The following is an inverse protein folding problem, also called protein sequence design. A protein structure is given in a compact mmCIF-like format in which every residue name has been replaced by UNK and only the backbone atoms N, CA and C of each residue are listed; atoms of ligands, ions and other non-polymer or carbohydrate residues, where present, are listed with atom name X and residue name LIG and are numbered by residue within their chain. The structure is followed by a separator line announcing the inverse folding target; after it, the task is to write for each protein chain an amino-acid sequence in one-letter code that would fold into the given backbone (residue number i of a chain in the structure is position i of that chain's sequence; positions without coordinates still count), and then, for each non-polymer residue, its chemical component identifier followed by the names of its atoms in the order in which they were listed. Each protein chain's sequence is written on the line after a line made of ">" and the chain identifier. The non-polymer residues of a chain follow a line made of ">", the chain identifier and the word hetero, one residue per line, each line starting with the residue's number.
data_IF_524195888674
#
_entry.id   IF_524195888674
#
_cell.length_a   1.000
_cell.length_b   1.000
_cell.length_c   1.000
_cell.angle_alpha   90.00
_cell.angle_beta   90.00
_cell.angle_gamma   90.00
#
_symmetry.space_group_name_H-M   'P 1'
#
loop_
_entity.id
_entity.type
_entity.pdbx_description
1 polymer ?
#
# COMPACT_ATOMS: atom_id res chain seq x y z
N UNK A 1 -4.03 12.35 -4.62
CA UNK A 1 -2.74 12.21 -4.62
C UNK A 1 -1.87 12.24 -5.72
N UNK A 2 -0.82 12.73 -5.66
CA UNK A 2 -0.01 13.15 -7.10
C UNK A 2 1.33 12.31 -6.84
N UNK A 3 1.58 11.59 -7.47
CA UNK A 3 3.35 10.91 -7.90
C UNK A 3 4.04 11.55 -9.06
N UNK A 4 5.26 11.33 -8.96
CA UNK A 4 6.41 11.28 -10.02
C UNK A 4 7.04 10.17 -10.03
N UNK A 5 7.23 9.51 -11.09
CA UNK A 5 7.82 8.42 -11.29
C UNK A 5 9.12 8.75 -12.22
N UNK A 6 10.70 8.60 -11.27
CA UNK A 6 11.43 9.21 -12.31
C UNK A 6 12.66 7.97 -13.16
N UNK A 7 12.14 6.85 -13.45
CA UNK A 7 12.45 6.24 -14.09
C UNK A 7 12.07 6.70 -15.65
N UNK A 8 13.08 6.32 -16.79
CA UNK A 8 12.01 6.19 -17.89
C UNK A 8 10.92 5.21 -18.12
N UNK A 9 9.98 5.57 -18.32
CA UNK A 9 9.23 6.48 -19.07
C UNK A 9 9.10 7.55 -17.55
N UNK A 10 9.04 8.98 -17.35
CA UNK A 10 8.83 9.89 -16.39
C UNK A 10 7.23 10.13 -16.43
N UNK A 11 6.63 9.28 -15.42
CA UNK A 11 5.28 9.58 -15.71
C UNK A 11 4.89 9.83 -14.08
N UNK A 12 3.78 10.94 -14.69
CA UNK A 12 3.09 11.52 -13.44
C UNK A 12 1.94 11.04 -13.53
N UNK A 13 1.62 10.19 -11.80
CA UNK A 13 0.22 9.57 -11.42
C UNK A 13 -0.60 10.56 -11.09
N UNK A 14 -2.20 10.64 -11.15
CA UNK A 14 -2.65 11.43 -10.40
C UNK A 14 -3.75 10.46 -10.20
N UNK A 15 -3.69 10.20 -8.83
CA UNK A 15 -5.07 9.44 -7.86
C UNK A 15 -5.89 10.53 -7.48
N UNK A 16 -7.40 10.22 -7.85
CA UNK A 16 -8.37 10.88 -7.45
C UNK A 16 -9.37 10.18 -6.34
N UNK A 17 -9.93 10.85 -5.33
CA UNK A 17 -10.66 9.86 -4.41
C UNK A 17 -11.01 10.94 -3.40
N UNK A 18 -12.06 10.43 -2.28
CA UNK A 18 -11.98 10.88 -1.12
C UNK A 18 -10.82 10.75 0.21
N UNK A 19 -10.24 11.72 0.65
CA UNK A 19 -9.42 11.76 1.48
C UNK A 19 -10.01 12.09 3.05
N UNK A 20 -10.23 10.94 4.04
CA UNK A 20 -10.75 11.35 5.71
C UNK A 20 -9.35 11.44 6.28
N UNK A 21 -9.33 12.06 7.06
CA UNK A 21 -8.51 12.16 8.35
C UNK A 21 -8.95 12.86 9.78
N UNK A 22 -8.53 12.19 10.62
CA UNK A 22 -8.81 12.63 11.84
C UNK A 22 -7.85 13.12 12.42
N UNK A 23 -7.47 14.03 13.42
CA UNK A 23 -6.44 14.68 14.36
C UNK A 23 -6.37 14.44 15.45
N UNK A 24 -5.51 14.33 16.23
CA UNK A 24 -5.33 14.42 17.69
C UNK A 24 -5.41 15.94 17.92
N UNK A 25 -6.25 15.87 19.35
CA UNK A 25 -6.94 17.33 19.77
C UNK A 25 -5.58 17.41 21.02
N UNK A 26 -4.39 17.82 20.56
CA UNK A 26 -3.39 18.05 21.04
C UNK A 26 -2.60 19.65 20.27
N UNK A 27 -1.78 19.68 21.11
CA UNK A 27 -1.19 21.25 20.29
C UNK A 27 0.22 20.41 19.17
N UNK A 28 0.22 19.62 19.16
CA UNK A 28 1.03 18.96 18.10
C UNK A 28 0.31 18.58 16.72
N UNK A 29 -1.42 18.68 16.80
CA UNK A 29 -2.05 18.27 15.78
C UNK A 29 -1.93 16.98 14.94
N UNK A 30 -1.50 16.13 15.42
CA UNK A 30 -0.95 14.60 14.62
C UNK A 30 -2.34 14.01 13.89
N UNK A 31 -2.00 13.46 12.69
CA UNK A 31 -3.18 12.47 12.22
C UNK A 31 -3.10 11.13 13.35
N UNK A 32 -4.67 11.03 13.60
CA UNK A 32 -4.71 9.52 14.18
C UNK A 32 -5.10 8.91 13.65
N UNK A 33 -5.93 9.41 12.16
CA UNK A 33 -6.46 8.27 11.29
C UNK A 33 -6.32 8.74 9.52
N UNK A 34 -5.95 7.72 8.89
CA UNK A 34 -5.66 8.40 7.20
C UNK A 34 -6.74 7.48 6.62
N UNK A 35 -7.31 7.89 6.42
CA UNK A 35 -8.17 6.74 5.13
C UNK A 35 -8.33 7.72 4.16
N UNK A 36 -7.87 6.88 2.70
CA UNK A 36 -8.08 7.17 1.48
C UNK A 36 -8.88 6.63 0.68
N UNK A 37 -10.26 6.55 -0.20
CA UNK A 37 -10.96 5.80 -0.81
C UNK A 37 -10.49 6.46 -2.40
N UNK A 38 -10.18 5.21 -3.09
CA UNK A 38 -9.45 6.17 -4.19
C UNK A 38 -10.71 5.62 -5.28
N UNK A 39 -11.28 6.78 -6.33
CA UNK A 39 -12.01 6.40 -7.03
C UNK A 39 -11.83 6.15 -8.59
N UNK A 40 -10.62 7.27 -8.67
CA UNK A 40 -9.78 7.14 -10.37
C UNK A 40 -8.79 7.37 -10.67
N UNK A 41 -8.08 6.96 -11.25
CA UNK A 41 -6.38 7.46 -11.42
C UNK A 41 -6.13 8.01 -13.18
N UNK A 42 -5.12 8.93 -13.73
CA UNK A 42 -4.60 9.55 -14.89
C UNK A 42 -3.15 9.09 -14.60
N UNK A 43 -2.83 8.44 -15.54
CA UNK A 43 -1.18 8.37 -15.25
C UNK A 43 -0.77 9.46 -16.74
N UNK A 44 0.50 10.05 -16.93
CA UNK A 44 0.22 11.16 -17.92
C UNK A 44 2.28 11.01 -18.24
N UNK A 45 2.23 10.94 -19.25
CA UNK A 45 3.05 10.58 -20.25
C UNK A 45 4.25 12.02 -20.71
N UNK A 46 5.41 12.64 -20.53
CA UNK A 46 5.41 13.37 -21.32
C UNK A 46 5.61 13.46 -22.84
N UNK A 47 4.96 14.51 -23.23
CA UNK A 47 4.56 14.92 -24.64
C UNK A 47 6.17 14.46 -25.57
N UNK A 48 7.61 14.99 -24.48
CA UNK A 48 8.53 14.68 -25.11
C UNK A 48 9.17 13.59 -25.19
N UNK A 49 9.22 12.39 -24.43
CA UNK A 49 9.03 10.59 -24.70
C UNK A 49 8.22 10.22 -25.46
N UNK A 50 7.33 10.62 -25.99
CA UNK A 50 6.23 9.98 -26.74
C UNK A 50 6.78 11.02 -28.48
N UNK A 51 7.44 12.18 -28.35
CA UNK A 51 7.89 12.31 -29.57
C UNK A 51 9.36 11.83 -29.51
N UNK A 52 9.71 11.34 -28.96
CA UNK A 52 11.15 10.67 -28.92
C UNK A 52 10.91 9.10 -29.63
N UNK A 53 9.68 8.32 -29.08
CA UNK A 53 9.65 7.39 -30.06
C UNK A 53 8.77 6.98 -31.16
N UNK A 54 7.83 7.98 -31.00
CA UNK A 54 7.58 8.37 -33.04
C UNK A 54 8.58 8.66 -33.50
N UNK A 55 9.30 9.73 -33.71
CA UNK A 55 10.62 9.99 -34.42
C UNK A 55 11.54 8.96 -35.12
N UNK A 56 11.45 7.64 -33.24
CA UNK A 56 12.90 6.66 -33.94
C UNK A 56 11.84 5.46 -34.58
N UNK A 57 10.52 5.74 -35.08
CA UNK A 57 9.78 4.89 -35.67
C UNK A 57 9.75 3.28 -34.44
N UNK A 58 10.04 3.32 -33.55
CA UNK A 58 9.47 2.56 -32.72
C UNK A 58 7.96 1.89 -32.16
N UNK A 59 7.63 1.04 -33.01
CA UNK A 59 5.99 1.12 -32.68
C UNK A 59 5.90 0.41 -31.74
N UNK A 60 6.71 -1.00 -30.68
CA UNK A 60 6.45 -1.60 -30.26
C UNK A 60 6.84 -1.05 -28.60
N UNK A 61 7.69 0.11 -28.63
CA UNK A 61 7.48 1.28 -27.48
C UNK A 61 6.56 2.02 -27.38
N UNK A 62 6.04 2.60 -28.21
CA UNK A 62 4.50 3.28 -28.01
C UNK A 62 3.31 2.59 -27.54
N UNK A 63 3.18 0.81 -27.71
CA UNK A 63 2.44 0.16 -27.68
C UNK A 63 2.38 0.22 -25.63
N UNK A 64 3.82 -0.22 -25.30
CA UNK A 64 4.33 -0.31 -24.22
C UNK A 64 3.99 1.38 -23.28
N UNK A 65 4.12 2.21 -23.92
CA UNK A 65 3.85 3.18 -23.15
C UNK A 65 2.09 3.75 -22.97
N UNK A 66 1.49 3.07 -23.35
CA UNK A 66 -0.24 3.06 -23.62
C UNK A 66 -0.43 1.94 -22.58
N UNK A 67 0.15 1.08 -21.44
CA UNK A 67 -0.26 0.23 -20.54
C UNK A 67 0.35 1.20 -18.99
N UNK A 68 -0.65 1.14 -18.52
CA UNK A 68 -0.56 1.61 -17.24
C UNK A 68 0.39 0.98 -16.04
N UNK A 69 1.03 1.69 -15.79
CA UNK A 69 1.78 1.09 -14.68
C UNK A 69 1.55 1.04 -13.47
N UNK A 70 0.41 1.43 -12.78
CA UNK A 70 0.08 1.39 -12.01
C UNK A 70 -1.63 0.67 -11.96
N UNK A 71 -2.31 -0.16 -10.26
CA UNK A 71 -3.59 -0.81 -10.27
C UNK A 71 -4.44 0.44 -9.46
N UNK A 72 -5.27 0.96 -9.71
CA UNK A 72 -6.22 2.01 -8.74
C UNK A 72 -4.96 3.66 -8.61
N UNK A 73 -3.90 3.64 -9.07
CA UNK A 73 -3.50 4.63 -9.25
C UNK A 73 -2.09 4.61 -7.63
N UNK A 74 -1.94 2.68 -7.42
CA UNK A 74 -1.52 2.75 -6.65
C UNK A 74 -0.06 2.02 -7.47
N UNK A 75 1.27 2.09 -7.37
CA UNK A 75 2.38 0.94 -7.77
C UNK A 75 1.86 -0.38 -7.38
N UNK A 76 2.01 -1.52 -8.04
CA UNK A 76 2.04 -2.59 -7.60
C UNK A 76 3.36 -3.56 -6.47
N UNK A 77 4.48 -2.78 -6.46
CA UNK A 77 5.20 -2.41 -4.66
C UNK A 77 4.75 -2.26 -3.55
N UNK A 78 3.82 -1.21 -3.84
CA UNK A 78 3.02 -0.48 -2.66
C UNK A 78 1.88 -1.64 -2.62
N UNK A 79 1.18 -1.94 -3.25
CA UNK A 79 0.24 -3.29 -3.55
C UNK A 79 0.82 -4.47 -2.72
N UNK A 80 1.87 -4.66 -2.73
CA UNK A 80 2.28 -5.97 -2.68
C UNK A 80 2.61 -5.80 -0.57
N UNK A 81 3.24 -4.59 -0.55
CA UNK A 81 3.84 -4.39 0.65
C UNK A 81 2.13 -4.10 1.53
N UNK A 82 1.37 -3.45 1.17
CA UNK A 82 0.43 -3.27 1.74
C UNK A 82 -0.58 -4.85 1.99
N UNK A 83 -0.14 -5.11 0.90
CA UNK A 83 -0.53 -7.11 1.35
C UNK A 83 -0.05 -7.58 2.54
N UNK A 84 1.58 -7.54 2.56
CA UNK A 84 2.38 -8.11 3.47
C UNK A 84 1.83 -7.46 4.86
N UNK A 85 1.68 -6.07 4.81
CA UNK A 85 1.65 -5.27 6.03
C UNK A 85 0.12 -6.35 6.76
N UNK A 86 -1.01 -6.69 6.02
CA UNK A 86 -2.47 -7.16 6.50
C UNK A 86 -1.93 -8.58 7.49
N UNK A 87 -1.09 -9.16 6.80
CA UNK A 87 -0.41 -10.22 7.35
C UNK A 87 0.55 -10.23 8.52
N UNK A 88 1.39 -9.23 8.54
CA UNK A 88 2.38 -9.31 9.38
C UNK A 88 2.16 -8.42 10.69
N UNK A 89 1.13 -7.54 10.62
CA UNK A 89 0.26 -6.50 11.68
C UNK A 89 0.07 -7.73 12.60
N UNK A 90 -0.97 -8.55 12.43
CA UNK A 90 -1.35 -9.56 13.24
C UNK A 90 -0.40 -10.44 14.15
N UNK A 91 1.00 -10.73 13.10
CA UNK A 91 1.74 -11.58 13.83
C UNK A 91 2.58 -10.56 14.71
N UNK A 92 2.91 -9.36 14.79
CA UNK A 92 3.49 -8.74 15.78
C UNK A 92 3.01 -9.42 17.57
N UNK A 93 1.58 -9.62 17.49
CA UNK A 93 1.17 -10.22 18.69
C UNK A 93 2.12 -11.46 18.81
N UNK A 94 2.44 -12.47 18.06
CA UNK A 94 3.11 -13.85 18.12
C UNK A 94 4.27 -13.67 18.20
N UNK A 95 5.11 -12.50 17.62
CA UNK A 95 6.37 -12.14 17.74
C UNK A 95 6.94 -11.83 19.09
N UNK A 96 5.97 -10.72 19.42
CA UNK A 96 6.20 -10.49 21.02
C UNK A 96 6.36 -11.80 22.00
N UNK A 97 5.19 -12.68 22.04
CA UNK A 97 5.32 -13.62 22.74
C UNK A 97 6.57 -14.63 22.57
N UNK A 98 6.76 -15.04 21.29
CA UNK A 98 8.17 -15.70 20.55
C UNK A 98 9.29 -15.03 21.57
N UNK A 99 9.15 -13.80 21.68
CA UNK A 99 10.37 -13.07 22.24
C UNK A 99 10.12 -13.31 23.90
N UNK A 100 9.18 -12.89 24.84
CA UNK A 100 9.00 -12.75 26.21
C UNK A 100 9.58 -14.03 26.30
N UNK A 101 9.00 -15.37 25.87
CA UNK A 101 8.82 -16.77 26.49
C UNK A 101 9.40 -17.71 25.62
N UNK A 102 10.23 -17.45 24.75
CA UNK A 102 10.99 -18.22 24.14
C UNK A 102 10.29 -19.36 23.48
N UNK A 103 8.73 -19.64 23.26
CA UNK A 103 8.34 -20.48 22.34
C UNK A 103 8.34 -20.48 21.03
N UNK A 104 8.01 -21.39 20.40
CA UNK A 104 8.23 -21.83 19.09
C UNK A 104 6.82 -21.02 18.57
N UNK A 105 7.57 -20.39 17.07
CA UNK A 105 5.93 -19.74 16.76
C UNK A 105 5.10 -20.57 16.70
N UNK A 106 4.99 -21.64 16.09
CA UNK A 106 3.72 -22.98 16.02
C UNK A 106 2.81 -22.24 17.62
N UNK A 107 3.64 -22.51 18.55
CA UNK A 107 2.71 -22.23 19.53
C UNK A 107 2.58 -21.12 20.20
N UNK A 108 3.18 -20.08 20.03
CA UNK A 108 2.43 -19.34 20.02
C UNK A 108 1.31 -18.69 19.52
N UNK A 109 0.98 -19.12 18.12
CA UNK A 109 -0.10 -19.50 17.48
C UNK A 109 -1.35 -19.88 17.97
N UNK A 110 -0.62 -21.03 18.45
CA UNK A 110 -1.71 -21.83 19.61
C UNK A 110 -2.52 -21.59 20.37
N UNK A 111 -1.99 -21.19 21.26
CA UNK A 111 -1.71 -20.47 22.30
C UNK A 111 -2.45 -19.28 22.41
N UNK A 112 -2.39 -18.00 21.38
CA UNK A 112 -2.89 -16.67 21.22
C UNK A 112 -4.11 -17.01 20.79
N UNK A 113 -4.89 -18.07 19.75
CA UNK A 113 -5.90 -18.52 19.03
C UNK A 113 -6.83 -19.02 20.35
N UNK A 114 -6.15 -19.85 21.22
CA UNK A 114 -7.15 -20.42 22.15
C UNK A 114 -7.55 -19.33 23.17
N UNK A 115 -6.46 -18.58 23.80
CA UNK A 115 -6.74 -17.16 24.23
C UNK A 115 -7.90 -16.23 23.67
N UNK A 116 -7.75 -16.22 22.41
CA UNK A 116 -8.45 -15.27 21.95
C UNK A 116 -10.09 -15.81 21.94
N UNK A 117 -9.89 -17.17 21.78
CA UNK A 117 -11.51 -17.79 21.68
C UNK A 117 -11.96 -17.79 23.00
N UNK A 118 -11.33 -17.82 24.23
CA UNK A 118 -12.13 -18.48 25.05
C UNK A 118 -12.50 -16.43 25.36
N UNK A 119 -11.62 -15.77 25.25
CA UNK A 119 -12.42 -14.04 25.44
C UNK A 119 -13.76 -14.10 24.51
N UNK A 120 -14.11 -14.65 23.25
CA UNK A 120 -15.15 -14.42 23.06
C UNK A 120 -16.43 -15.17 23.17
N UNK A 121 -15.90 -16.21 23.76
CA UNK A 121 -16.99 -17.35 24.15
C UNK A 121 -17.31 -16.84 26.19
N UNK A 122 -16.33 -16.94 26.50
CA UNK A 122 -16.60 -16.13 28.07
C UNK A 122 -16.42 -15.33 28.32
N UNK A 123 -17.40 -13.52 27.53
CA UNK A 123 -16.91 -12.23 27.72
C UNK A 123 -17.06 -12.01 29.04
N UNK A 124 -16.14 -10.96 29.90
CA UNK A 124 -16.42 -10.26 31.05
C UNK A 124 -17.58 -9.61 31.34
#
# INVERSE_FOLDING_TARGET
>A
MVTHHGKPPFMKVCTEGRLILEFTFDDLMRIKSWHMTVRQHRELVPRSVVSMHTAQQDPSMLEQLSKNITRQGITNSTLNYLRLCVILEPMQELMSRHKAYALSPRDCLKTTLFQKWQRMVAPP
#
